data_IF_089218048226
#
_entry.id   IF_089218048226
#
_cell.length_a   1.000
_cell.length_b   1.000
_cell.length_c   1.000
_cell.angle_alpha   90.00
_cell.angle_beta   90.00
_cell.angle_gamma   90.00
#
_symmetry.space_group_name_H-M   'P 1'
#
loop_
_entity.id
_entity.type
_entity.pdbx_description
1 polymer ?
#
# COMPACT_ATOMS: atom_id res chain seq x y z
N UNK A 1 -13.81 2.78 -27.97
CA UNK A 1 -14.09 2.00 -26.59
C UNK A 1 -13.21 4.07 -25.99
N UNK A 2 -13.68 4.25 -24.73
CA UNK A 2 -13.32 4.83 -24.21
C UNK A 2 -11.82 4.22 -23.32
N UNK A 3 -11.00 4.23 -23.07
CA UNK A 3 -9.75 3.88 -22.13
C UNK A 3 -10.27 4.27 -20.60
N UNK A 4 -10.74 5.66 -20.30
CA UNK A 4 -11.18 5.96 -19.20
C UNK A 4 -12.11 5.09 -18.56
N UNK A 5 -13.10 4.44 -19.14
CA UNK A 5 -14.08 3.57 -18.45
C UNK A 5 -13.55 2.33 -18.32
N UNK A 6 -12.67 1.32 -19.12
CA UNK A 6 -12.01 0.13 -18.72
C UNK A 6 -11.31 0.49 -17.30
N UNK A 7 -10.02 1.41 -17.32
CA UNK A 7 -9.41 2.02 -16.22
C UNK A 7 -10.02 2.02 -14.73
N UNK A 8 -11.18 2.58 -15.02
CA UNK A 8 -12.42 2.37 -14.02
C UNK A 8 -12.82 1.45 -13.73
N UNK A 9 -13.67 0.59 -14.32
CA UNK A 9 -14.38 -0.52 -14.24
C UNK A 9 -13.12 -1.61 -13.64
N UNK A 10 -11.96 -1.85 -14.19
CA UNK A 10 -11.17 -2.67 -13.97
C UNK A 10 -10.18 -2.14 -12.22
N UNK A 11 -10.10 -1.08 -12.38
CA UNK A 11 -10.25 -0.66 -10.66
C UNK A 11 -11.09 -0.96 -9.67
N UNK A 12 -12.25 -0.84 -9.82
CA UNK A 12 -13.70 -1.06 -9.36
C UNK A 12 -13.40 -3.01 -8.70
N UNK A 13 -13.62 -3.46 -9.97
CA UNK A 13 -13.60 -5.15 -9.81
C UNK A 13 -12.07 -5.40 -9.44
N UNK A 14 -10.72 -4.89 -9.45
CA UNK A 14 -9.93 -4.64 -8.20
C UNK A 14 -10.68 -4.67 -6.58
N UNK A 15 -10.71 -3.41 -6.59
CA UNK A 15 -10.73 -3.71 -5.22
C UNK A 15 -12.43 -4.09 -4.51
N UNK A 16 -13.36 -5.10 -5.54
CA UNK A 16 -14.01 -5.79 -5.21
C UNK A 16 -13.55 -7.20 -5.02
N UNK A 17 -12.57 -7.47 -5.68
CA UNK A 17 -12.14 -8.83 -5.91
C UNK A 17 -10.98 -8.93 -4.45
N UNK A 18 -10.23 -7.92 -4.35
CA UNK A 18 -9.11 -7.80 -3.55
C UNK A 18 -9.65 -7.15 -2.10
N UNK A 19 -10.04 -7.92 -1.24
CA UNK A 19 -10.02 -7.42 0.52
C UNK A 19 -8.95 -6.28 0.10
N UNK A 20 -9.35 -5.52 1.60
CA UNK A 20 -8.53 -4.58 2.13
C UNK A 20 -6.88 -4.87 2.28
N UNK A 21 -6.53 -3.63 1.29
CA UNK A 21 -5.21 -3.69 1.00
C UNK A 21 -4.34 -4.11 2.22
N UNK A 22 -3.43 -4.56 2.74
CA UNK A 22 -2.55 -4.61 3.70
C UNK A 22 -1.24 -4.74 3.52
N UNK A 23 -0.79 -3.14 4.01
CA UNK A 23 0.67 -2.78 3.53
C UNK A 23 2.11 -2.68 4.24
N UNK A 24 3.32 -3.68 4.70
CA UNK A 24 4.30 -3.21 5.23
C UNK A 24 4.92 -2.67 4.50
N UNK A 25 5.17 -1.76 5.22
CA UNK A 25 6.91 -0.38 4.77
C UNK A 25 7.64 0.04 5.91
N UNK A 26 8.58 -0.02 6.04
CA UNK A 26 9.25 0.67 6.87
C UNK A 26 8.98 2.10 7.20
N UNK A 27 9.86 2.33 8.25
CA UNK A 27 9.23 4.17 9.03
C UNK A 27 9.99 5.00 8.38
N UNK A 28 10.98 4.69 7.17
CA UNK A 28 11.36 5.76 6.36
C UNK A 28 10.45 7.49 6.22
N UNK A 29 11.41 8.70 6.60
CA UNK A 29 9.94 9.69 6.68
C UNK A 29 9.31 9.71 5.11
N UNK A 30 9.49 9.64 4.48
CA UNK A 30 8.38 10.11 3.22
C UNK A 30 7.37 8.97 3.41
N UNK A 31 7.19 7.82 3.81
CA UNK A 31 6.46 6.65 4.01
C UNK A 31 5.20 7.16 5.32
N UNK A 32 5.79 7.82 6.12
CA UNK A 32 4.96 7.79 7.00
C UNK A 32 4.93 9.99 7.13
N UNK A 33 5.32 10.45 6.06
CA UNK A 33 4.52 12.14 6.16
C UNK A 33 2.79 12.22 6.20
N UNK A 34 2.98 12.81 6.49
CA UNK A 34 1.07 13.19 6.30
C UNK A 34 0.34 12.89 4.82
N UNK A 35 0.83 13.53 3.72
CA UNK A 35 0.48 13.14 2.52
C UNK A 35 0.24 11.59 2.01
N UNK A 36 1.15 11.08 2.52
CA UNK A 36 0.83 9.59 2.48
C UNK A 36 0.05 8.97 3.24
N UNK A 37 0.30 9.21 4.38
CA UNK A 37 -1.05 8.83 5.76
C UNK A 37 -2.23 9.00 4.96
N UNK A 38 -2.34 10.08 4.05
CA UNK A 38 -3.99 10.70 4.08
C UNK A 38 -4.51 9.82 3.04
N UNK A 39 -3.32 9.33 1.85
CA UNK A 39 -3.45 9.19 0.93
C UNK A 39 -3.94 7.52 0.64
N UNK A 40 -2.86 6.54 2.02
CA UNK A 40 -3.69 5.52 2.45
C UNK A 40 -4.76 5.42 2.93
N UNK A 41 -5.46 6.27 3.97
CA UNK A 41 -6.16 6.04 4.36
C UNK A 41 -7.95 6.00 3.31
N UNK A 42 -7.57 6.66 2.51
CA UNK A 42 -8.52 7.51 1.60
C UNK A 42 -8.51 6.25 0.53
N UNK A 43 -7.76 5.65 0.43
CA UNK A 43 -7.49 4.25 -0.13
C UNK A 43 -7.87 3.18 0.84
N UNK A 44 -8.37 3.22 2.22
CA UNK A 44 -8.59 2.35 3.02
C UNK A 44 -7.48 0.91 3.16
N UNK A 45 -6.18 1.50 3.25
CA UNK A 45 -5.50 0.44 2.62
C UNK A 45 -4.55 0.06 4.88
N UNK A 46 -4.63 -1.64 5.16
CA UNK A 46 -4.17 -1.26 6.33
C UNK A 46 -2.44 -1.11 6.84
N UNK A 47 -1.99 -0.56 7.23
CA UNK A 47 -0.39 -0.21 7.63
C UNK A 47 0.05 -1.14 8.75
N UNK A 48 0.75 -1.93 8.23
CA UNK A 48 1.40 -2.83 9.86
C UNK A 48 2.13 -2.21 10.11
N UNK A 49 2.54 -2.42 11.82
CA UNK A 49 3.36 -1.64 12.57
C UNK A 49 4.71 -2.28 12.37
N UNK A 50 5.51 -1.26 11.79
CA UNK A 50 6.91 -2.09 11.37
C UNK A 50 7.68 -1.44 12.63
N UNK A 51 8.40 -1.95 13.82
CA UNK A 51 9.28 -1.29 14.30
C UNK A 51 10.64 -0.41 13.51
N UNK A 52 11.62 -0.03 14.28
CA UNK A 52 12.63 0.91 13.76
C UNK A 52 13.62 -0.11 13.35
N UNK A 53 14.62 0.13 12.39
CA UNK A 53 15.96 -0.79 12.04
C UNK A 53 15.92 -1.76 12.25
N UNK A 54 14.72 -2.70 11.57
CA UNK A 54 14.41 -3.86 11.39
C UNK A 54 14.16 -4.60 10.49
N UNK A 55 15.07 -4.57 9.52
CA UNK A 55 15.29 -4.89 8.01
C UNK A 55 14.90 -6.66 7.65
N UNK A 56 15.48 -7.22 9.23
CA UNK A 56 14.61 -8.77 9.37
C UNK A 56 13.67 -9.64 9.40
N UNK A 57 12.68 -8.48 9.60
CA UNK A 57 10.98 -8.05 9.49
C UNK A 57 10.55 -7.86 7.92
N UNK A 58 11.51 -7.23 7.04
CA UNK A 58 10.92 -6.37 5.82
C UNK A 58 11.19 -7.63 4.77
N UNK A 59 10.56 -8.37 4.19
CA UNK A 59 10.46 -9.12 3.25
C UNK A 59 11.02 -8.18 1.62
N UNK A 60 11.23 -7.21 1.32
CA UNK A 60 12.19 -6.54 0.77
C UNK A 60 13.37 -6.87 1.13
N UNK A 61 13.77 -6.66 2.08
CA UNK A 61 15.22 -6.48 2.65
C UNK A 61 15.97 -7.75 3.23
N UNK A 62 14.94 -8.95 3.18
CA UNK A 62 15.82 -10.14 4.09
C UNK A 62 15.60 -11.33 2.84
N UNK A 63 14.68 -10.90 1.74
CA UNK A 63 14.22 -12.26 0.85
C UNK A 63 14.24 -11.57 -0.47
N UNK A 64 14.10 -10.84 -1.00
CA UNK A 64 13.82 -10.20 -2.38
C UNK A 64 15.39 -9.17 -2.81
N UNK A 65 16.03 -8.29 -2.31
CA UNK A 65 16.98 -7.89 -2.11
C UNK A 65 18.00 -8.42 -1.59
#
# INVERSE_FOLDING_TARGET
MRLSRALKQKRLEYFERHDKAILLHDNARPHVAKPVKTYLKTHKWEVLPHPPYSPDIAPSDYHLF
#
